data_IF_077567585387
#
_entry.id   IF_077567585387
#
_cell.length_a   1.000
_cell.length_b   1.000
_cell.length_c   1.000
_cell.angle_alpha   90.00
_cell.angle_beta   90.00
_cell.angle_gamma   90.00
#
_symmetry.space_group_name_H-M   'P 1'
#
loop_
_entity.id
_entity.type
_entity.pdbx_description
1 polymer ?
#
# COMPACT_ATOMS: atom_id res chain seq x y z
N UNK A 1 -6.14 9.55 -3.33
CA UNK A 1 -4.53 9.44 -1.97
C UNK A 1 -4.51 9.95 -0.96
N UNK A 2 -3.74 11.36 -1.10
CA UNK A 2 -3.08 12.53 -0.03
C UNK A 2 -4.17 12.94 0.45
N UNK A 3 -5.25 13.40 -0.64
CA UNK A 3 -6.53 13.94 0.24
C UNK A 3 -7.51 12.30 1.25
N UNK A 4 -7.09 11.18 0.89
CA UNK A 4 -8.28 9.91 1.38
C UNK A 4 -7.37 9.76 2.84
N UNK A 5 -6.05 10.82 3.34
CA UNK A 5 -5.33 10.64 4.21
C UNK A 5 -3.86 10.26 4.03
N UNK A 6 -3.31 9.67 2.91
CA UNK A 6 -1.97 9.07 2.56
C UNK A 6 -1.08 10.27 3.25
N UNK A 7 -0.43 9.61 3.81
CA UNK A 7 0.63 10.87 4.38
C UNK A 7 2.07 10.18 3.84
N UNK A 8 2.30 9.27 3.34
CA UNK A 8 3.28 8.54 2.20
C UNK A 8 2.69 8.00 0.97
N UNK A 9 3.07 8.82 0.00
CA UNK A 9 2.72 7.69 -1.61
C UNK A 9 3.93 7.14 -1.98
N UNK A 10 4.17 5.26 -2.01
CA UNK A 10 5.06 4.74 -2.41
C UNK A 10 4.86 4.48 -3.88
N UNK A 11 5.59 4.77 -4.77
CA UNK A 11 5.80 4.55 -6.53
C UNK A 11 6.26 3.22 -6.98
N UNK A 12 5.97 2.69 -7.87
CA UNK A 12 6.96 1.46 -8.11
C UNK A 12 6.61 1.44 -9.99
N UNK A 13 7.47 0.96 -10.72
CA UNK A 13 7.84 0.77 -11.93
C UNK A 13 7.76 -0.27 -12.37
N UNK A 14 8.24 -1.21 -11.93
CA UNK A 14 8.14 -2.88 -11.69
C UNK A 14 7.90 -3.54 -10.82
N UNK A 15 6.78 -4.48 -11.34
CA UNK A 15 6.26 -5.45 -9.99
C UNK A 15 6.93 -6.43 -9.61
N UNK A 16 7.02 -6.55 -8.22
CA UNK A 16 7.61 -7.84 -7.57
C UNK A 16 6.67 -8.52 -7.04
N UNK A 17 5.21 -9.08 -7.72
CA UNK A 17 3.89 -9.67 -7.24
C UNK A 17 5.01 -11.20 -7.76
N UNK A 18 4.08 -11.87 -7.44
CA UNK A 18 4.48 -13.44 -7.63
C UNK A 18 4.16 -14.07 -9.21
N UNK A 19 5.49 -14.77 -9.83
CA UNK A 19 5.66 -14.76 -11.25
C UNK A 19 4.93 -13.65 -12.73
N UNK A 20 5.03 -12.66 -11.86
CA UNK A 20 5.03 -11.19 -12.88
C UNK A 20 6.49 -11.50 -13.89
N UNK A 21 6.06 -11.51 -14.97
CA UNK A 21 6.87 -11.09 -15.58
C UNK A 21 6.91 -9.33 -16.30
N UNK A 22 7.85 -8.51 -15.90
CA UNK A 22 7.70 -6.90 -16.73
C UNK A 22 7.19 -7.03 -17.96
N UNK A 23 6.86 -5.72 -17.91
CA UNK A 23 6.53 -4.99 -19.62
C UNK A 23 7.72 -4.92 -20.05
N UNK A 24 8.08 -5.58 -21.20
CA UNK A 24 9.37 -5.75 -21.50
C UNK A 24 9.38 -4.43 -23.20
N UNK A 25 8.44 -3.67 -23.27
CA UNK A 25 8.30 -2.66 -24.53
C UNK A 25 8.81 -1.26 -23.73
N UNK A 26 8.35 -1.07 -22.07
CA UNK A 26 8.60 -0.05 -21.62
C UNK A 26 9.36 0.05 -20.51
N UNK A 27 10.48 0.58 -20.26
CA UNK A 27 11.60 0.54 -18.53
C UNK A 27 10.90 0.89 -17.75
N UNK A 28 11.41 0.94 -16.48
CA UNK A 28 10.76 1.19 -15.07
C UNK A 28 10.93 2.63 -15.27
N UNK A 29 11.92 3.20 -15.48
CA UNK A 29 12.46 4.46 -15.73
C UNK A 29 11.15 5.46 -16.22
N UNK A 30 11.35 5.11 -17.41
CA UNK A 30 9.98 5.93 -18.18
C UNK A 30 8.97 5.59 -17.94
N UNK A 31 7.98 4.39 -16.98
CA UNK A 31 7.38 4.17 -16.34
C UNK A 31 6.86 5.68 -15.26
N UNK A 32 7.82 6.04 -14.28
CA UNK A 32 8.00 6.29 -13.17
C UNK A 32 8.19 7.77 -13.33
N UNK A 33 9.39 7.90 -14.17
CA UNK A 33 9.70 9.73 -14.50
C UNK A 33 8.51 10.49 -15.05
N UNK A 34 8.13 10.21 -15.63
CA UNK A 34 7.20 11.06 -16.13
C UNK A 34 5.60 11.54 -14.79
N UNK A 35 6.07 10.48 -14.56
CA UNK A 35 4.54 10.76 -13.40
C UNK A 35 5.40 11.62 -12.01
N UNK A 36 6.41 11.43 -11.66
CA UNK A 36 7.37 12.09 -11.04
C UNK A 36 7.13 13.65 -11.36
N UNK A 37 7.77 13.90 -12.19
CA UNK A 37 7.97 15.46 -12.95
C UNK A 37 6.55 15.97 -12.68
N UNK A 38 5.81 15.31 -13.61
CA UNK A 38 4.23 16.08 -13.62
C UNK A 38 3.22 16.38 -12.27
N UNK A 39 4.00 15.34 -11.26
CA UNK A 39 3.35 15.39 -9.64
C UNK A 39 4.10 16.82 -9.35
N UNK A 40 5.07 16.96 -9.68
CA UNK A 40 6.28 18.11 -9.21
C UNK A 40 5.98 19.18 -9.60
N UNK A 41 5.58 19.20 -10.66
CA UNK A 41 4.87 20.61 -11.73
C UNK A 41 3.60 21.14 -11.04
N UNK A 42 2.72 19.69 -10.88
CA UNK A 42 1.27 20.10 -10.04
C UNK A 42 1.13 20.88 -8.90
N UNK A 43 2.33 20.07 -8.14
CA UNK A 43 2.53 20.51 -6.78
C UNK A 43 2.93 22.24 -7.09
N UNK A 44 3.76 22.54 -7.43
CA UNK A 44 4.39 23.96 -7.86
C UNK A 44 3.48 25.16 -8.30
N UNK A 45 2.60 24.07 -9.25
CA UNK A 45 1.17 25.01 -9.66
C UNK A 45 -0.10 25.76 -9.00
N UNK A 46 0.42 24.54 -7.76
CA UNK A 46 -0.50 24.75 -6.52
C UNK A 46 -0.17 25.83 -5.61
N UNK A 47 0.80 25.64 -5.55
CA UNK A 47 1.53 26.83 -4.25
C UNK A 47 1.79 28.34 -5.37
N UNK A 48 1.71 27.84 -6.46
CA UNK A 48 2.55 29.29 -7.19
C UNK A 48 0.36 29.90 -7.01
N UNK A 49 -0.09 29.60 -6.93
CA UNK A 49 -1.35 29.80 -6.71
C UNK A 49 -2.24 30.52 -5.53
N UNK A 50 -1.73 29.45 -4.41
CA UNK A 50 -1.40 30.33 -3.33
C UNK A 50 -0.97 31.36 -3.33
N UNK A 51 0.27 31.25 -3.11
CA UNK A 51 1.24 32.72 -3.76
C UNK A 51 0.94 33.75 -4.35
N UNK A 52 -0.02 33.75 -5.56
CA UNK A 52 -0.27 34.42 -6.29
C UNK A 52 -1.40 35.36 -5.97
N UNK A 53 -2.53 34.63 -5.54
CA UNK A 53 -3.69 34.81 -4.68
C UNK A 53 -3.69 35.79 -3.30
N UNK A 54 -2.65 36.14 -2.88
CA UNK A 54 -2.09 37.30 -1.65
C UNK A 54 -1.57 38.03 -2.46
N UNK A 55 -0.91 38.09 -3.52
CA UNK A 55 0.13 39.29 -3.53
C UNK A 55 -1.12 40.73 -4.63
N UNK A 56 -2.06 40.42 -5.08
CA UNK A 56 -3.22 40.90 -5.50
C UNK A 56 -3.82 42.06 -4.35
N UNK A 57 -3.49 41.90 -3.21
CA UNK A 57 -4.65 42.64 -2.25
C UNK A 57 -3.60 43.63 -1.61
N UNK A 58 -2.34 44.08 -1.65
CA UNK A 58 -1.35 44.48 -0.24
C UNK A 58 -1.18 45.90 -0.70
N UNK A 59 -2.23 46.87 -0.84
CA UNK A 59 -1.31 48.53 -0.58
C UNK A 59 -1.04 49.37 0.36
N UNK A 60 -0.11 49.65 0.76
CA UNK A 60 0.64 50.40 2.02
C UNK A 60 1.47 49.69 2.89
N UNK A 61 2.47 50.39 3.06
CA UNK A 61 3.74 49.97 3.75
C UNK A 61 4.31 48.54 4.92
N UNK A 62 2.64 49.35 5.63
CA UNK A 62 2.52 47.93 7.12
C UNK A 62 1.77 47.45 7.05
N UNK A 63 0.92 47.36 6.04
CA UNK A 63 0.14 46.24 5.80
C UNK A 63 1.03 44.91 4.71
N UNK A 64 2.43 45.49 4.12
CA UNK A 64 3.02 44.60 3.71
C UNK A 64 4.00 43.45 5.30
N UNK A 65 4.23 44.10 5.90
CA UNK A 65 4.68 43.07 6.91
C UNK A 65 3.62 41.79 7.47
N UNK A 66 2.63 42.48 7.55
CA UNK A 66 1.51 41.67 8.06
C UNK A 66 0.88 40.69 6.96
N UNK A 67 1.15 41.19 5.64
CA UNK A 67 0.63 40.53 4.17
C UNK A 67 1.87 39.46 4.02
N UNK A 68 2.61 39.38 4.35
CA UNK A 68 4.39 38.54 4.01
C UNK A 68 4.55 37.77 5.25
N UNK A 69 4.10 38.02 6.40
CA UNK A 69 4.22 36.93 7.15
C UNK A 69 2.76 35.82 6.76
N UNK A 70 1.98 36.15 6.93
CA UNK A 70 0.51 35.54 6.60
C UNK A 70 0.74 34.57 4.88
N UNK A 71 1.69 35.34 4.06
CA UNK A 71 1.94 34.96 3.06
C UNK A 71 2.86 33.62 2.91
N UNK A 72 3.65 33.70 4.15
CA UNK A 72 4.63 32.99 4.57
C UNK A 72 3.66 31.55 5.20
N UNK A 73 2.80 31.98 5.97
CA UNK A 73 1.90 30.60 6.76
C UNK A 73 1.21 30.23 5.99
N UNK A 74 0.84 30.72 4.62
CA UNK A 74 -0.18 30.04 3.79
C UNK A 74 0.63 29.23 2.97
N UNK A 75 2.07 29.33 2.63
CA UNK A 75 3.05 28.81 1.74
C UNK A 75 3.25 27.67 2.79
N UNK A 76 3.46 27.85 3.83
CA UNK A 76 4.03 26.91 4.62
C UNK A 76 3.10 25.64 4.84
N UNK A 77 1.62 25.92 4.63
CA UNK A 77 0.42 25.09 4.95
C UNK A 77 0.59 24.15 3.70
N UNK A 78 0.66 24.67 2.83
CA UNK A 78 1.11 24.05 1.41
C UNK A 78 1.76 23.19 1.51
N UNK A 79 2.90 23.91 1.64
CA UNK A 79 4.61 22.45 2.10
C UNK A 79 4.49 21.56 3.16
N UNK A 80 3.84 21.85 4.24
CA UNK A 80 3.53 20.44 5.23
C UNK A 80 2.60 19.70 4.65
N UNK A 81 1.40 20.18 3.96
CA UNK A 81 0.89 19.32 3.35
C UNK A 81 0.83 18.34 2.58
N UNK A 82 1.96 18.60 1.80
CA UNK A 82 2.23 17.89 0.53
C UNK A 82 2.86 15.99 0.75
N UNK A 83 2.44 15.22 0.52
CA UNK A 83 2.57 13.86 0.90
C UNK A 83 4.59 13.35 0.53
N UNK A 84 5.05 12.71 1.51
CA UNK A 84 6.42 12.10 1.53
C UNK A 84 5.92 11.14 -0.03
N UNK A 85 6.71 11.23 -0.93
CA UNK A 85 7.12 10.42 -1.98
C UNK A 85 8.00 9.37 -1.51
N UNK A 86 7.97 8.41 -1.96
CA UNK A 86 8.65 6.91 -1.55
C UNK A 86 8.64 6.81 -3.04
N UNK A 87 9.89 6.16 -3.64
CA UNK A 87 9.92 5.32 -4.64
C UNK A 87 10.38 3.65 -4.00
N UNK A 88 9.61 2.72 -4.78
CA UNK A 88 9.58 1.20 -4.76
C UNK A 88 10.75 0.70 -5.97
N UNK A 89 12.48 0.84 -5.54
CA UNK A 89 12.82 0.49 -6.49
C UNK A 89 14.18 0.10 -6.12
N UNK A 90 15.05 -0.78 -6.73
CA UNK A 90 15.89 -1.33 -6.73
C UNK A 90 17.33 -0.65 -7.35
N UNK A 91 16.62 0.30 -8.06
CA UNK A 91 17.67 0.81 -9.61
C UNK A 91 18.71 1.84 -9.14
N UNK A 92 19.66 1.68 -8.71
CA UNK A 92 20.48 3.20 -8.99
C UNK A 92 20.84 4.07 -9.55
N UNK A 93 20.71 3.72 -11.03
CA UNK A 93 20.49 5.22 -11.87
C UNK A 93 18.99 5.46 -12.07
N UNK A 94 17.79 5.10 -11.52
CA UNK A 94 16.52 5.51 -11.37
C UNK A 94 16.72 6.23 -10.29
N UNK A 95 16.90 5.46 -8.72
CA UNK A 95 16.96 6.78 -7.96
C UNK A 95 18.20 8.08 -8.00
N UNK A 96 19.19 7.15 -8.28
CA UNK A 96 20.20 8.82 -8.92
C UNK A 96 19.08 9.84 -9.41
N UNK A 97 18.55 9.41 -10.67
CA UNK A 97 18.05 10.52 -11.33
C UNK A 97 16.97 11.30 -10.59
N UNK A 98 15.92 10.35 -9.32
CA UNK A 98 15.09 11.21 -8.42
C UNK A 98 15.32 12.48 -7.78
N UNK A 99 16.78 11.32 -7.04
CA UNK A 99 17.77 12.56 -5.86
C UNK A 99 18.11 13.77 -7.14
N UNK A 100 18.65 13.45 -8.01
CA UNK A 100 19.14 15.06 -8.35
C UNK A 100 17.60 16.04 -8.71
N UNK A 101 16.62 15.06 -9.86
CA UNK A 101 15.60 16.29 -9.98
C UNK A 101 14.97 16.54 -8.41
N UNK A 102 15.23 16.47 -7.44
CA UNK A 102 14.32 16.31 -5.87
C UNK A 102 12.83 16.27 -6.08
N UNK A 103 13.01 14.70 -6.44
CA UNK A 103 11.54 14.35 -6.88
C UNK A 103 10.97 13.19 -5.89
N UNK A 104 11.62 12.88 -5.29
CA UNK A 104 11.22 11.66 -3.77
C UNK A 104 12.26 12.47 -2.30
N UNK A 105 11.61 11.68 -1.47
CA UNK A 105 12.19 11.77 0.20
C UNK A 105 12.81 10.57 0.45
N UNK A 106 12.15 9.42 0.10
CA UNK A 106 12.36 8.14 0.38
C UNK A 106 12.84 6.80 -0.38
N UNK A 107 13.65 6.29 -0.46
CA UNK A 107 13.77 5.16 -0.79
C UNK A 107 12.81 3.72 -0.35
N UNK A 108 12.42 3.33 -1.21
CA UNK A 108 11.81 1.46 -0.60
C UNK A 108 12.48 0.72 -1.13
N UNK A 109 13.75 0.21 -0.69
CA UNK A 109 14.41 -0.88 -1.68
C UNK A 109 14.31 -2.26 -0.57
N UNK A 110 13.45 -3.05 -2.01
CA UNK A 110 13.20 -4.32 -1.54
C UNK A 110 13.84 -5.08 -1.18
N UNK A 111 15.30 -5.20 -1.65
CA UNK A 111 16.46 -5.98 -1.68
C UNK A 111 17.48 -5.52 -0.34
N UNK A 112 16.76 -4.93 0.53
CA UNK A 112 17.44 -4.22 1.48
C UNK A 112 18.94 -3.48 1.10
N UNK A 113 18.83 -3.28 0.01
CA UNK A 113 20.00 -2.32 -0.65
C UNK A 113 21.32 -3.29 -0.82
N UNK A 114 20.85 -4.70 -0.85
CA UNK A 114 22.11 -5.96 -1.59
C UNK A 114 21.99 -5.97 -3.40
N UNK A 115 21.13 -5.43 -3.73
CA UNK A 115 21.28 -5.45 -5.45
C UNK A 115 21.82 -4.90 -5.77
N UNK A 116 22.26 -3.47 -5.36
CA UNK A 116 23.42 -2.49 -5.88
C UNK A 116 23.41 -1.62 -4.32
N UNK A 117 24.71 -2.24 -3.33
CA UNK A 117 25.24 -1.12 -2.36
C UNK A 117 25.71 0.04 -2.61
N UNK A 118 25.89 0.43 -3.65
CA UNK A 118 26.18 1.24 -4.44
C UNK A 118 24.77 2.44 -4.33
N UNK A 119 23.78 2.23 -4.09
CA UNK A 119 22.88 2.63 -3.92
C UNK A 119 22.78 3.76 -2.55
N UNK A 120 23.60 3.27 -1.60
CA UNK A 120 23.44 3.83 -0.14
C UNK A 120 24.06 5.31 -0.16
N UNK A 121 25.16 5.28 -1.32
CA UNK A 121 25.81 6.58 -1.84
C UNK A 121 24.48 7.54 -1.88
N UNK A 122 23.71 7.32 -2.33
CA UNK A 122 22.84 8.18 -2.83
C UNK A 122 21.87 8.94 -1.43
N UNK A 123 21.77 8.16 -0.64
CA UNK A 123 21.07 8.32 0.40
C UNK A 123 21.37 9.89 1.36
N UNK A 124 22.59 10.22 0.81
CA UNK A 124 23.48 11.49 1.46
C UNK A 124 23.53 11.98 0.24
N UNK A 125 23.37 13.20 0.25
CA UNK A 125 23.59 14.16 -0.73
C UNK A 125 24.09 15.65 -0.19
N UNK A 126 25.68 16.34 -0.02
CA UNK A 126 25.55 17.58 0.69
C UNK A 126 24.95 17.24 1.67
N UNK A 127 23.81 18.59 2.22
CA UNK A 127 22.87 19.17 2.67
C UNK A 127 21.79 18.45 3.43
N UNK A 128 21.19 17.49 2.20
CA UNK A 128 20.16 16.32 1.92
C UNK A 128 20.33 14.96 2.39
N UNK A 129 19.33 14.47 3.32
CA UNK A 129 19.37 12.86 3.91
C UNK A 129 18.39 12.63 3.38
N UNK A 130 18.04 11.37 2.44
CA UNK A 130 16.87 10.56 2.34
C UNK A 130 16.59 9.03 3.47
N UNK A 131 15.49 9.24 3.54
CA UNK A 131 14.95 7.63 4.82
C UNK A 131 15.23 6.86 3.64
N UNK A 132 15.21 5.52 4.36
CA UNK A 132 14.89 4.12 3.34
C UNK A 132 14.33 3.03 4.18
N UNK A 133 13.20 2.58 3.41
CA UNK A 133 12.49 1.01 4.33
C UNK A 133 13.68 0.29 3.50
N UNK A 134 14.32 -0.82 4.06
CA UNK A 134 14.98 -2.17 4.35
C UNK A 134 14.30 -3.48 4.36
N UNK A 135 13.43 -4.35 3.25
CA UNK A 135 12.85 -4.92 3.03
C UNK A 135 13.47 -6.42 3.35
N UNK A 136 13.29 -8.06 4.08
CA UNK A 136 13.67 -8.55 3.61
C UNK A 136 13.22 -9.55 2.93
N UNK A 137 13.23 -9.95 1.57
CA UNK A 137 12.85 -10.79 0.64
C UNK A 137 14.02 -12.17 0.69
N UNK A 138 13.71 -12.99 -0.40
CA UNK A 138 14.79 -14.18 -0.53
C UNK A 138 14.22 -14.65 -2.18
N UNK A 139 15.42 -14.22 -3.21
CA UNK A 139 14.99 -14.66 -4.62
C UNK A 139 14.15 -13.79 -5.35
N UNK A 140 13.03 -14.09 -6.46
CA UNK A 140 12.88 -13.00 -7.60
C UNK A 140 11.05 -13.53 -7.44
N UNK A 141 10.53 -13.21 -8.26
CA UNK A 141 9.15 -13.55 -8.30
C UNK A 141 8.66 -14.54 -8.37
N UNK A 142 9.80 -15.36 -9.56
CA UNK A 142 9.69 -16.90 -9.88
C UNK A 142 10.53 -17.72 -8.68
N UNK A 143 10.98 -17.59 -7.92
CA UNK A 143 11.47 -18.37 -6.82
C UNK A 143 11.31 -18.12 -6.05
N UNK A 144 10.88 -17.14 -4.68
CA UNK A 144 10.55 -16.43 -3.62
C UNK A 144 9.88 -17.93 -2.90
N UNK A 145 8.70 -18.42 -4.00
CA UNK A 145 7.36 -18.80 -3.09
C UNK A 145 8.55 -20.72 -3.25
N UNK A 146 9.83 -20.88 -3.50
CA UNK A 146 10.53 -21.79 -3.32
C UNK A 146 11.42 -21.65 -2.23
N UNK A 147 11.80 -20.42 -1.81
CA UNK A 147 12.74 -20.67 -1.00
C UNK A 147 12.60 -20.14 0.48
N UNK A 148 11.75 -20.92 1.00
CA UNK A 148 10.62 -20.68 2.40
C UNK A 148 11.54 -21.82 3.56
N UNK A 149 12.70 -21.92 3.50
CA UNK A 149 13.42 -22.83 4.56
C UNK A 149 14.02 -22.02 5.66
N UNK A 150 14.20 -21.84 7.02
CA UNK A 150 14.42 -20.93 7.54
C UNK A 150 14.41 -21.86 8.75
N UNK A 151 15.95 -21.50 9.68
CA UNK A 151 16.42 -22.33 10.90
C UNK A 151 15.44 -21.70 11.97
N UNK A 152 15.16 -20.46 12.19
CA UNK A 152 14.39 -19.82 12.93
C UNK A 152 13.85 -18.76 12.10
N UNK A 153 12.70 -18.57 11.72
CA UNK A 153 12.07 -17.75 10.79
C UNK A 153 12.03 -16.51 11.07
N UNK A 154 11.75 -15.83 12.87
CA UNK A 154 11.89 -14.58 13.13
C UNK A 154 12.78 -14.30 13.63
N UNK A 155 14.06 -15.09 14.12
CA UNK A 155 15.13 -14.53 14.61
C UNK A 155 15.99 -13.54 13.37
N UNK A 156 15.97 -15.29 12.38
CA UNK A 156 16.54 -14.83 10.96
C UNK A 156 16.36 -13.57 10.74
N UNK A 157 15.08 -13.28 10.02
CA UNK A 157 14.99 -12.21 9.49
C UNK A 157 15.04 -11.20 10.44
N UNK A 158 14.57 -10.69 11.75
CA UNK A 158 15.34 -10.07 12.26
C UNK A 158 16.81 -9.50 12.44
N UNK A 159 17.56 -10.54 12.56
CA UNK A 159 19.31 -10.29 12.56
C UNK A 159 19.68 -9.94 10.72
N UNK A 160 18.78 -10.30 10.00
CA UNK A 160 19.34 -9.66 8.26
C UNK A 160 18.88 -8.69 8.53
N UNK A 161 17.98 -7.57 9.08
CA UNK A 161 17.98 -6.40 9.04
C UNK A 161 18.39 -5.59 10.17
N UNK A 162 18.87 -6.20 11.16
CA UNK A 162 20.42 -5.39 11.86
C UNK A 162 21.07 -5.53 11.25
N UNK A 163 21.36 -6.34 10.45
CA UNK A 163 23.20 -6.41 9.50
C UNK A 163 23.01 -5.32 8.96
N UNK A 164 21.45 -4.98 8.08
CA UNK A 164 21.39 -4.28 6.86
C UNK A 164 21.80 -2.94 7.43
N UNK A 165 21.22 -2.80 8.73
CA UNK A 165 21.17 -1.47 9.49
C UNK A 165 22.17 -1.20 10.11
N UNK A 166 23.14 -1.92 10.77
CA UNK A 166 24.36 -1.58 10.72
C UNK A 166 25.68 -1.65 9.25
N UNK A 167 25.47 -1.93 8.38
CA UNK A 167 26.01 -1.93 7.23
C UNK A 167 25.65 -0.32 6.91
N UNK A 168 24.07 0.15 7.27
CA UNK A 168 23.82 1.82 6.58
C UNK A 168 24.70 2.61 7.44
N UNK A 169 24.45 2.36 9.23
CA UNK A 169 25.12 3.71 9.50
C UNK A 169 26.41 3.19 9.38
N UNK A 170 27.70 2.59 9.02
CA UNK A 170 28.68 2.84 9.31
C UNK A 170 29.18 3.11 7.95
N UNK A 171 28.29 3.31 6.94
CA UNK A 171 28.25 4.13 5.96
C UNK A 171 27.74 5.40 6.16
N UNK A 172 26.94 5.83 7.04
CA UNK A 172 26.95 7.17 7.32
C UNK A 172 25.48 7.75 7.41
N UNK A 173 24.45 6.66 7.53
CA UNK A 173 23.17 6.67 6.93
C UNK A 173 22.75 6.82 8.79
N UNK A 174 22.13 7.79 8.76
CA UNK A 174 21.19 8.11 9.72
C UNK A 174 20.52 6.86 10.74
N UNK A 175 20.79 6.26 11.81
CA UNK A 175 20.05 5.44 12.15
C UNK A 175 18.54 5.61 11.97
N UNK A 176 18.09 6.86 12.70
CA UNK A 176 16.65 7.20 12.78
C UNK A 176 16.01 7.71 11.54
N UNK A 177 16.54 7.16 10.26
CA UNK A 177 16.17 7.46 9.08
C UNK A 177 15.56 6.16 8.19
N UNK A 178 16.47 4.74 8.81
CA UNK A 178 16.42 3.46 8.58
C UNK A 178 15.08 2.58 9.23
N UNK A 179 13.89 2.50 7.91
CA UNK A 179 12.72 1.38 8.51
C UNK A 179 13.43 -0.08 7.94
N UNK A 180 12.16 -0.90 9.13
CA UNK A 180 12.49 -2.03 8.88
C UNK A 180 11.63 -2.62 8.29
N UNK A 181 11.47 -3.38 7.08
CA UNK A 181 10.07 -4.21 6.62
C UNK A 181 10.22 -6.02 6.66
N UNK A 182 9.56 -6.96 7.21
CA UNK A 182 9.86 -8.47 7.65
C UNK A 182 9.68 -8.84 5.92
N UNK A 183 8.86 -8.14 4.56
CA UNK A 183 8.76 -8.64 3.21
C UNK A 183 7.51 -9.87 3.50
N UNK A 184 6.38 -9.86 4.23
CA UNK A 184 5.29 -10.40 4.30
C UNK A 184 4.98 -10.88 2.73
N UNK A 185 4.74 -12.08 2.36
CA UNK A 185 4.46 -12.89 1.58
C UNK A 185 5.58 -13.13 0.58
N UNK A 186 6.92 -12.41 0.49
CA UNK A 186 8.27 -12.30 0.24
C UNK A 186 9.40 -13.60 0.66
N UNK A 187 9.70 -14.53 -0.25
CA UNK A 187 10.00 -15.80 0.38
C UNK A 187 9.39 -16.26 2.03
N UNK A 188 8.12 -16.14 2.13
CA UNK A 188 7.58 -16.93 2.97
C UNK A 188 6.38 -17.74 2.36
N UNK A 189 6.02 -18.71 3.34
CA UNK A 189 4.65 -19.25 3.16
C UNK A 189 3.61 -18.58 3.75
N UNK A 190 2.66 -18.50 3.64
CA UNK A 190 1.19 -18.26 4.53
C UNK A 190 1.60 -18.12 5.73
N UNK A 191 1.61 -19.12 6.05
CA UNK A 191 1.64 -19.12 7.57
C UNK A 191 2.93 -18.60 8.32
N UNK A 192 3.87 -18.65 7.73
CA UNK A 192 4.85 -17.95 8.31
C UNK A 192 4.78 -16.40 8.12
N UNK A 193 4.07 -15.84 6.98
CA UNK A 193 3.36 -14.97 7.26
C UNK A 193 2.48 -14.24 8.03
N UNK A 194 2.02 -15.25 8.71
CA UNK A 194 0.73 -14.71 9.70
C UNK A 194 1.83 -15.00 11.07
N UNK A 195 3.25 -16.04 11.00
CA UNK A 195 3.46 -15.63 12.55
C UNK A 195 4.71 -15.12 12.36
N UNK A 196 5.14 -13.72 11.59
CA UNK A 196 5.77 -12.52 11.43
C UNK A 196 5.22 -11.89 12.50
N UNK A 197 3.70 -11.97 11.84
CA UNK A 197 2.76 -10.56 12.09
C UNK A 197 2.42 -11.15 13.74
N UNK A 198 2.20 -12.58 14.17
CA UNK A 198 2.42 -12.80 15.83
C UNK A 198 3.68 -12.31 16.50
N UNK A 199 4.41 -12.54 15.80
CA UNK A 199 5.83 -11.97 16.35
C UNK A 199 6.60 -10.41 16.46
N UNK A 200 5.09 -9.96 15.82
CA UNK A 200 5.56 -8.51 15.25
C UNK A 200 6.48 -7.52 16.23
N UNK A 201 6.07 -7.94 17.88
CA UNK A 201 6.88 -6.94 18.92
C UNK A 201 8.32 -7.16 19.27
N UNK A 202 9.30 -8.26 18.46
CA UNK A 202 10.40 -7.94 17.84
C UNK A 202 11.21 -7.02 17.69
N UNK A 203 10.10 -5.80 16.86
CA UNK A 203 10.22 -4.82 16.78
C UNK A 203 9.85 -3.46 17.30
N UNK A 204 9.34 -3.30 18.25
CA UNK A 204 9.05 -2.82 19.13
C UNK A 204 10.21 -1.18 19.31
N UNK A 205 11.60 -1.53 19.15
CA UNK A 205 12.49 -1.04 19.22
C UNK A 205 12.92 -0.17 17.51
N UNK A 206 12.11 -0.90 16.71
CA UNK A 206 12.51 0.07 15.24
C UNK A 206 11.52 0.43 14.92
N UNK A 207 11.52 1.25 13.78
CA UNK A 207 10.83 2.02 12.63
C UNK A 207 10.22 1.33 11.85
N UNK A 208 8.71 0.13 12.07
CA UNK A 208 8.37 -0.71 11.46
C UNK A 208 7.67 -0.32 10.43
N UNK A 209 7.93 -0.47 8.96
CA UNK A 209 6.90 -0.28 7.41
C UNK A 209 6.41 -2.00 7.24
N UNK A 210 5.03 -2.04 7.28
CA UNK A 210 4.52 -3.73 6.61
C UNK A 210 3.75 -3.18 5.19
N UNK A 211 3.79 -4.00 4.34
CA UNK A 211 3.59 -4.23 3.26
C UNK A 211 2.03 -5.53 3.38
N UNK A 212 1.25 -5.54 3.67
CA UNK A 212 0.12 -6.55 3.53
C UNK A 212 -0.77 -6.42 2.52
N UNK A 213 -0.89 -5.21 2.21
CA UNK A 213 -2.00 -4.87 1.24
C UNK A 213 -2.60 -5.85 0.08
N UNK A 214 -3.68 -6.12 -0.01
CA UNK A 214 -3.82 -7.45 -1.54
C UNK A 214 -3.13 -8.70 -1.51
N UNK A 215 -2.66 -8.87 -0.34
CA UNK A 215 -1.81 -10.39 -0.45
C UNK A 215 -2.33 -11.34 -0.37
N UNK A 216 -2.01 -12.56 -0.74
CA UNK A 216 -2.30 -14.38 -0.75
C UNK A 216 -2.75 -14.60 0.40
N UNK A 217 -1.77 -14.52 1.32
CA UNK A 217 -2.12 -14.74 2.74
C UNK A 217 -2.98 -14.26 3.57
N UNK A 218 -3.64 -13.02 3.23
CA UNK A 218 -4.85 -12.85 3.75
C UNK A 218 -6.19 -14.01 3.57
N UNK A 219 -6.68 -14.10 2.72
CA UNK A 219 -7.79 -15.00 1.75
C UNK A 219 -7.17 -16.63 2.55
N UNK A 220 -6.35 -17.06 2.63
CA UNK A 220 -5.40 -18.36 3.36
C UNK A 220 -6.15 -18.55 4.56
N UNK A 221 -6.23 -17.60 5.69
CA UNK A 221 -7.07 -17.25 7.02
C UNK A 221 -8.27 -17.87 6.93
N UNK A 222 -9.41 -17.46 5.66
CA UNK A 222 -10.92 -17.75 5.66
C UNK A 222 -11.01 -19.30 5.30
N UNK A 223 -10.14 -20.04 5.35
CA UNK A 223 -10.27 -21.64 5.14
C UNK A 223 -10.62 -21.51 3.64
N UNK A 224 -10.80 -23.38 2.50
CA UNK A 224 -11.86 -23.55 2.21
C UNK A 224 -13.20 -23.87 2.23
N UNK A 225 -13.43 -23.47 3.49
CA UNK A 225 -14.68 -24.19 3.94
C UNK A 225 -15.22 -23.14 4.97
N UNK A 226 -15.22 -21.65 4.45
CA UNK A 226 -16.39 -21.45 4.74
C UNK A 226 -17.46 -21.78 4.48
N UNK A 227 -19.11 -21.68 5.39
CA UNK A 227 -19.72 -22.17 5.10
C UNK A 227 -20.31 -22.01 3.73
N UNK A 228 -21.22 -22.31 3.31
CA UNK A 228 -21.88 -22.19 1.54
C UNK A 228 -22.34 -20.87 1.75
N UNK A 229 -21.32 -20.08 1.35
CA UNK A 229 -21.96 -18.60 0.86
C UNK A 229 -21.30 -18.01 -0.56
N UNK A 230 -22.14 -18.59 -1.37
CA UNK A 230 -22.11 -17.76 -2.86
C UNK A 230 -23.68 -18.57 -3.45
N UNK A 231 -23.72 -18.14 -5.27
CA UNK A 231 -24.38 -18.40 -5.72
C UNK A 231 -25.26 -20.02 -5.76
N UNK A 232 -26.57 -19.71 -5.41
CA UNK A 232 -27.25 -21.56 -5.38
C UNK A 232 -28.51 -21.44 -6.85
N UNK A 233 -27.74 -22.43 -7.70
CA UNK A 233 -28.81 -22.96 -8.79
C UNK A 233 -29.58 -23.56 -8.59
N UNK A 234 -30.74 -23.82 -8.28
CA UNK A 234 -31.58 -25.23 -8.24
C UNK A 234 -32.85 -25.14 -9.23
N UNK A 235 -32.80 -25.98 -10.35
CA UNK A 235 -34.51 -25.90 -10.96
C UNK A 235 -35.34 -25.98 -10.45
N UNK A 236 -35.35 -26.22 -9.82
CA UNK A 236 -36.97 -26.24 -8.14
C UNK A 236 -36.70 -26.49 -6.77
N UNK A 237 -37.21 -26.36 -6.17
CA UNK A 237 -37.54 -26.77 -4.65
C UNK A 237 -36.91 -24.98 -3.48
N UNK A 238 -36.90 -25.23 -2.66
CA UNK A 238 -36.41 -23.89 -1.30
C UNK A 238 -34.85 -24.21 -1.03
N UNK A 239 -34.23 -22.76 -0.97
CA UNK A 239 -33.31 -22.07 -1.05
C UNK A 239 -33.10 -21.76 0.67
N UNK A 240 -32.69 -22.02 1.03
CA UNK A 240 -32.09 -20.73 2.79
C UNK A 240 -30.32 -20.75 2.61
N UNK A 241 -30.63 -19.38 2.21
CA UNK A 241 -28.69 -19.08 2.30
C UNK A 241 -28.59 -17.59 3.74
N UNK A 242 -28.10 -18.01 3.94
CA UNK A 242 -27.71 -16.97 5.30
C UNK A 242 -27.43 -15.51 4.48
N UNK A 243 -26.51 -15.55 3.82
CA UNK A 243 -26.51 -14.19 2.69
C UNK A 243 -25.75 -14.72 1.36
N UNK A 244 -26.18 -13.73 0.18
CA UNK A 244 -25.88 -14.29 -0.96
C UNK A 244 -26.93 -14.16 -2.14
N UNK A 245 -26.44 -14.59 -3.71
CA UNK A 245 -27.29 -14.53 -4.36
C UNK A 245 -28.02 -15.94 -4.69
N UNK A 246 -29.87 -15.81 -5.05
CA UNK A 246 -30.49 -16.53 -5.27
C UNK A 246 -30.87 -17.05 -6.70
N UNK A 247 -30.46 -17.80 -7.42
CA UNK A 247 -30.86 -17.61 -8.86
C UNK A 247 -31.82 -19.44 -8.65
N UNK A 248 -33.34 -19.03 -8.76
CA UNK A 248 -34.29 -20.15 -8.91
C UNK A 248 -34.89 -20.07 -10.20
N UNK A 249 -35.46 -21.12 -10.80
CA UNK A 249 -36.50 -20.98 -12.14
C UNK A 249 -37.71 -21.35 -12.05
N UNK A 250 -38.72 -22.07 -10.58
CA UNK A 250 -39.38 -22.17 -9.64
C UNK A 250 -39.40 -22.33 -8.67
N UNK A 251 -40.39 -21.68 -7.32
CA UNK A 251 -39.99 -21.95 -6.13
C UNK A 251 -39.77 -21.10 -5.00
N UNK A 252 -39.60 -21.05 -3.48
CA UNK A 252 -39.65 -19.53 -2.65
C UNK A 252 -38.22 -20.00 -2.29
N UNK A 253 -37.99 -18.36 -2.11
CA UNK A 253 -36.55 -18.20 -1.42
C UNK A 253 -36.69 -17.39 -0.41
N UNK A 254 -35.68 -17.75 0.66
CA UNK A 254 -36.00 -17.17 2.00
C UNK A 254 -34.15 -16.37 2.11
N UNK A 255 -34.15 -15.66 1.86
CA UNK A 255 -32.99 -15.11 2.35
C UNK A 255 -32.67 -13.35 3.40
N UNK A 256 -31.85 -13.69 4.24
CA UNK A 256 -31.44 -12.62 5.72
C UNK A 256 -30.95 -11.48 4.89
N UNK A 257 -29.60 -11.38 3.87
CA UNK A 257 -29.94 -10.27 3.18
C UNK A 257 -28.75 -11.10 1.63
N UNK A 258 -29.37 -9.84 0.42
CA UNK A 258 -28.62 -10.30 -0.57
C UNK A 258 -29.75 -10.46 -1.90
N UNK A 259 -29.32 -10.34 -3.17
CA UNK A 259 -30.30 -10.03 -4.01
C UNK A 259 -30.68 -11.70 -5.05
N UNK A 260 -32.43 -11.30 -4.79
CA UNK A 260 -32.30 -12.98 -5.70
C UNK A 260 -33.17 -12.39 -7.09
N UNK A 261 -32.70 -13.24 -8.22
CA UNK A 261 -33.71 -13.29 -9.26
C UNK A 261 -34.43 -13.86 -9.88
N UNK A 262 -35.83 -14.29 -9.72
CA UNK A 262 -36.54 -15.54 -9.85
C UNK A 262 -37.57 -15.43 -11.44
N UNK A 263 -37.25 -16.13 -12.12
CA UNK A 263 -38.28 -15.85 -13.28
C UNK A 263 -40.03 -15.95 -13.36
N UNK A 264 -40.26 -17.02 -12.01
CA UNK A 264 -41.85 -17.01 -11.65
C UNK A 264 -41.72 -17.53 -9.67
N UNK A 265 -42.51 -16.64 -9.62
CA UNK A 265 -42.37 -16.88 -7.51
C UNK A 265 -42.35 -15.65 -6.91
N UNK A 266 -41.88 -15.47 -5.55
CA UNK A 266 -42.61 -14.26 -4.43
C UNK A 266 -41.36 -14.06 -4.06
N UNK A 267 -40.50 -12.86 -3.64
CA UNK A 267 -39.19 -12.70 -2.94
C UNK A 267 -39.97 -12.12 -1.64
N UNK A 268 -39.72 -12.41 -0.33
CA UNK A 268 -39.78 -11.85 1.37
C UNK A 268 -38.26 -11.14 1.37
N UNK A 269 -37.63 -10.01 1.39
CA UNK A 269 -36.80 -9.24 2.50
C UNK A 269 -37.52 -9.15 3.78
N UNK A 270 -36.41 -9.15 4.38
CA UNK A 270 -37.18 -9.20 6.09
C UNK A 270 -36.65 -7.93 5.84
N UNK A 271 -35.94 -6.90 5.49
CA UNK A 271 -35.52 -5.35 5.44
C UNK A 271 -34.96 -5.03 4.59
N UNK A 272 -35.41 -3.57 4.03
CA UNK A 272 -34.72 -2.31 3.03
C UNK A 272 -35.57 -2.16 1.82
N UNK A 273 -35.54 -1.07 1.23
CA UNK A 273 -35.97 -0.70 -0.08
C UNK A 273 -34.52 -1.04 -1.35
N UNK A 274 -35.43 -1.59 -2.41
CA UNK A 274 -34.41 -2.24 -3.33
C UNK A 274 -33.01 -0.87 -3.92
N UNK A 275 -33.91 0.35 -4.18
CA UNK A 275 -33.81 1.42 -4.36
C UNK A 275 -32.41 2.36 -3.93
N UNK A 276 -32.35 1.81 -2.39
CA UNK A 276 -30.82 2.73 -1.71
C UNK A 276 -30.10 1.54 -0.95
N UNK A 277 -29.45 1.57 -2.12
CA UNK A 277 -28.41 -0.17 -2.03
C UNK A 277 -26.62 0.75 -1.40
N UNK A 278 -26.49 0.84 0.23
CA UNK A 278 -25.81 1.27 0.80
C UNK A 278 -24.53 0.20 0.77
N UNK A 279 -24.06 0.12 -0.52
CA UNK A 279 -23.20 -0.92 -1.04
C UNK A 279 -21.65 -1.25 -0.70
N UNK A 280 -20.58 -1.39 0.30
CA UNK A 280 -19.21 -1.69 -0.02
C UNK A 280 -18.72 -1.86 -1.87
N UNK A 281 -18.20 -1.01 -2.55
CA UNK A 281 -17.66 -0.83 -3.64
C UNK A 281 -16.25 -0.49 -3.42
N UNK A 282 -15.23 -2.05 -4.31
CA UNK A 282 -13.81 -1.86 -4.10
C UNK A 282 -13.84 -0.53 -5.34
N UNK A 283 -12.83 0.21 -4.66
CA UNK A 283 -12.12 1.64 -5.85
C UNK A 283 -10.67 0.82 -6.14
N UNK A 284 -10.46 1.20 -7.15
CA UNK A 284 -9.04 1.39 -8.03
C UNK A 284 -8.57 -0.58 -7.92
N UNK A 285 -9.44 -1.31 -7.88
CA UNK A 285 -9.36 -2.59 -8.53
C UNK A 285 -9.42 -3.14 -10.03
N UNK A 286 -8.42 -3.68 -10.47
CA UNK A 286 -8.39 -4.60 -11.63
C UNK A 286 -9.52 -5.36 -11.98
N UNK A 287 -10.32 -4.88 -13.12
CA UNK A 287 -11.67 -5.86 -13.58
C UNK A 287 -11.43 -7.42 -13.90
N UNK A 288 -9.99 -8.15 -14.26
CA UNK A 288 -9.71 -9.15 -14.38
C UNK A 288 -9.45 -9.87 -13.47
N UNK A 289 -9.53 -9.59 -11.73
CA UNK A 289 -9.73 -10.70 -10.95
C UNK A 289 -10.93 -10.43 -10.75
N UNK A 290 -10.97 -12.11 -9.76
CA UNK A 290 -11.95 -12.33 -8.93
C UNK A 290 -12.70 -11.24 -7.99
N UNK A 291 -13.54 -10.71 -8.27
CA UNK A 291 -14.36 -9.28 -7.12
C UNK A 291 -14.41 -9.95 -6.02
N UNK A 292 -15.05 -10.90 -6.28
CA UNK A 292 -15.70 -11.52 -4.58
C UNK A 292 -14.94 -12.35 -3.57
N UNK A 293 -13.89 -12.48 -4.25
CA UNK A 293 -12.37 -12.45 -3.64
C UNK A 293 -11.70 -11.26 -2.85
N UNK A 294 -11.52 -10.74 -3.46
CA UNK A 294 -10.63 -9.43 -3.23
C UNK A 294 -11.86 -8.64 -2.49
N UNK A 295 -13.00 -8.28 -2.37
CA UNK A 295 -14.01 -8.04 -1.76
C UNK A 295 -13.07 -8.20 -0.39
N UNK A 296 -13.42 -9.50 -0.03
CA UNK A 296 -13.20 -10.67 0.98
C UNK A 296 -11.79 -9.82 1.68
N UNK A 297 -10.47 -10.07 0.57
CA UNK A 297 -9.11 -9.67 0.97
C UNK A 297 -9.11 -8.41 1.46
N UNK A 298 -9.67 -7.00 0.74
CA UNK A 298 -9.80 -6.00 1.13
C UNK A 298 -9.91 -5.66 2.91
N UNK A 299 -11.06 -6.39 3.01
CA UNK A 299 -11.62 -6.56 4.35
C UNK A 299 -10.87 -6.94 5.08
N UNK A 300 -10.56 -8.65 4.92
CA UNK A 300 -9.19 -8.97 5.63
C UNK A 300 -8.21 -8.08 5.51
N UNK A 301 -7.64 -7.39 5.04
CA UNK A 301 -6.19 -5.87 5.49
C UNK A 301 -7.22 -5.43 6.01
N UNK A 302 -7.89 -5.08 6.45
CA UNK A 302 -9.11 -3.48 7.12
C UNK A 302 -8.59 -4.70 8.66
N UNK A 303 -9.04 -5.64 8.85
CA UNK A 303 -8.38 -6.51 10.13
C UNK A 303 -6.93 -6.89 10.41
N UNK A 304 -6.00 -6.36 9.45
CA UNK A 304 -4.73 -6.72 9.95
C UNK A 304 -4.09 -5.11 10.35
N UNK A 305 -4.84 -3.94 9.40
CA UNK A 305 -4.85 -2.26 9.62
C UNK A 305 -4.81 -2.10 11.20
N UNK A 306 -6.27 -3.09 11.85
CA UNK A 306 -6.55 -2.87 13.44
C UNK A 306 -5.55 -3.36 14.34
N UNK A 307 -5.31 -4.68 13.36
CA UNK A 307 -3.79 -5.29 14.45
C UNK A 307 -2.67 -4.60 14.32
N UNK A 308 -2.38 -4.12 13.15
CA UNK A 308 -1.33 -3.15 13.15
C UNK A 308 -1.34 -1.47 14.30
N UNK A 309 -2.83 -1.28 14.42
CA UNK A 309 -2.61 -0.08 15.33
C UNK A 309 -2.36 -0.86 16.63
N UNK A 310 -2.80 -1.38 17.32
CA UNK A 310 -2.82 -2.30 18.44
C UNK A 310 -1.09 -2.62 18.69
N UNK A 311 -0.59 -2.78 17.53
CA UNK A 311 0.91 -3.46 17.60
C UNK A 311 1.23 -2.55 17.67
N UNK A 312 1.05 -0.77 16.80
CA UNK A 312 1.96 0.39 17.22
C UNK A 312 2.72 0.17 15.74
N UNK A 313 2.47 -0.71 14.81
CA UNK A 313 3.24 -0.19 13.69
C UNK A 313 3.45 1.25 13.00
N UNK A 314 4.60 1.96 12.58
CA UNK A 314 4.37 2.82 12.56
C UNK A 314 3.92 3.16 10.62
N UNK A 315 3.92 2.57 9.88
CA UNK A 315 3.29 2.63 8.55
C UNK A 315 3.39 1.61 7.84
#
# INVERSE_FOLDING_TARGET
>A
MASDGASVIDIGGESSGPYVVPNPSVTERDLVMPVLKLFKEEWHKLECEVGGGAVCCAAASDARKNAQSSLQGKLQKVRDAKPIISIDTVNYDLFKECVEGELVDILNDISACTHNPEIIKLLRRKNKFYSVVLMHKRGNPHTMDKLTNYDDLISDIKRYLEDRLHFLVLNGVPRYRVLFDVGLGFGKKHDQSIKLLQHIHVYDEYPLFLGYSRKRFIVHCMGKGGAAIGECRLMSGEAKLTNGEGKLTNGDAKLTNGDSKLTNGEVKLTNGDPSQLWRFKMSHMRQDKDQLLYQKNICGGLAIASYSFYKKVDL
#
